data_IF_479263219975
#
_entry.id   IF_479263219975
#
_cell.length_a   1.000
_cell.length_b   1.000
_cell.length_c   1.000
_cell.angle_alpha   90.00
_cell.angle_beta   90.00
_cell.angle_gamma   90.00
#
_symmetry.space_group_name_H-M   'P 1'
#
loop_
_entity.id
_entity.type
_entity.pdbx_description
1 polymer ?
#
# COMPACT_ATOMS: atom_id res chain seq x y z
N UNK A 1 -8.59 -10.40 22.82
CA UNK A 1 -8.22 -9.60 22.38
C UNK A 1 -9.05 -8.82 21.38
N UNK A 2 -8.92 -7.42 21.42
CA UNK A 2 -9.37 -6.34 20.81
C UNK A 2 -9.36 -6.82 18.99
N UNK A 3 -10.17 -6.52 18.13
CA UNK A 3 -10.76 -6.34 16.99
C UNK A 3 -11.42 -5.47 16.69
N UNK A 4 -10.99 -5.07 15.28
CA UNK A 4 -12.35 -3.80 14.47
C UNK A 4 -13.26 -4.87 13.56
N UNK A 5 -13.92 -4.94 13.48
CA UNK A 5 -15.27 -6.30 13.51
C UNK A 5 -16.31 -5.69 12.02
N UNK A 6 -16.06 -6.12 11.05
CA UNK A 6 -17.04 -6.01 9.91
C UNK A 6 -18.19 -6.68 9.65
N UNK A 7 -19.10 -7.22 10.35
CA UNK A 7 -20.50 -7.96 10.58
C UNK A 7 -20.59 -7.31 9.39
N UNK A 8 -21.13 -6.66 8.70
CA UNK A 8 -22.16 -6.17 7.30
C UNK A 8 -21.11 -5.61 6.26
N UNK A 9 -21.86 -5.28 5.30
CA UNK A 9 -21.49 -4.64 4.39
C UNK A 9 -21.50 -2.81 4.50
N UNK A 10 -21.42 -1.70 4.54
CA UNK A 10 -21.53 -0.89 4.54
C UNK A 10 -20.94 0.54 4.46
N UNK A 11 -20.61 1.38 5.19
CA UNK A 11 -20.24 2.77 5.30
C UNK A 11 -18.97 2.84 7.35
N UNK A 12 -18.13 3.47 7.34
CA UNK A 12 -17.21 3.48 8.13
C UNK A 12 -17.59 2.80 9.23
N UNK A 13 -18.74 3.53 9.49
CA UNK A 13 -19.29 2.99 11.11
C UNK A 13 -19.67 1.72 11.18
N UNK A 14 -19.76 0.29 10.13
CA UNK A 14 -20.06 -0.80 10.35
C UNK A 14 -18.54 -1.69 10.88
N UNK A 15 -17.49 -0.82 11.16
CA UNK A 15 -16.25 -1.24 12.02
C UNK A 15 -16.55 -0.68 13.30
N UNK A 16 -16.69 -1.80 14.00
CA UNK A 16 -16.84 -2.06 15.43
C UNK A 16 -15.45 -2.41 16.02
N UNK A 17 -14.76 -1.46 16.99
CA UNK A 17 -13.86 -2.11 17.61
C UNK A 17 -14.41 -3.18 18.66
N UNK A 18 -14.63 -4.36 19.12
CA UNK A 18 -14.96 -5.56 20.54
C UNK A 18 -14.13 -6.35 20.79
N UNK A 19 -14.11 -6.77 21.63
CA UNK A 19 -13.51 -8.28 22.48
C UNK A 19 -13.87 -9.62 21.93
N UNK A 20 -12.95 -10.33 21.49
CA UNK A 20 -13.06 -11.25 20.09
C UNK A 20 -11.99 -12.73 21.10
N UNK A 21 -12.13 -13.82 20.45
CA UNK A 21 -11.21 -14.38 21.08
C UNK A 21 -9.80 -14.65 20.85
N UNK A 22 -8.75 -14.57 21.21
CA UNK A 22 -7.51 -14.74 20.95
C UNK A 22 -6.99 -15.93 19.53
N UNK A 23 -6.60 -15.66 18.51
CA UNK A 23 -6.08 -16.40 17.86
C UNK A 23 -5.14 -17.58 18.67
N UNK A 24 -5.37 -18.86 18.03
CA UNK A 24 -4.03 -19.98 18.93
C UNK A 24 -3.35 -20.12 17.72
N UNK A 25 -2.18 -20.35 17.91
CA UNK A 25 -0.95 -20.79 16.57
C UNK A 25 -1.11 -22.22 16.30
N UNK A 26 -1.44 -22.71 14.89
CA UNK A 26 -1.34 -24.06 15.06
C UNK A 26 0.26 -24.38 14.52
N UNK A 27 0.29 -25.63 14.65
CA UNK A 27 1.56 -26.48 14.35
C UNK A 27 2.77 -25.66 13.33
N UNK A 28 2.28 -25.11 12.27
CA UNK A 28 2.76 -24.10 11.51
C UNK A 28 2.46 -22.75 11.07
N UNK A 29 1.55 -22.40 12.43
CA UNK A 29 1.44 -20.68 12.38
C UNK A 29 2.59 -20.22 13.11
N UNK A 30 2.47 -18.83 13.14
CA UNK A 30 3.35 -18.04 14.06
C UNK A 30 1.89 -17.40 14.33
N UNK A 31 2.13 -16.66 15.73
CA UNK A 31 1.35 -15.92 16.10
C UNK A 31 1.73 -14.71 16.29
N UNK A 32 1.07 -13.45 15.74
CA UNK A 32 1.60 -12.21 15.55
C UNK A 32 1.30 -11.17 16.37
N UNK A 33 1.45 -10.40 17.39
CA UNK A 33 1.04 -8.99 18.08
C UNK A 33 1.45 -7.85 17.16
N UNK A 34 -0.04 -7.62 16.51
CA UNK A 34 0.14 -6.38 15.73
C UNK A 34 0.78 -5.04 16.18
N UNK A 35 1.71 -4.18 15.67
CA UNK A 35 1.86 -2.75 16.46
C UNK A 35 1.11 -2.45 15.63
N UNK A 36 0.97 -2.43 14.09
CA UNK A 36 0.43 -1.51 13.44
C UNK A 36 -0.07 -2.08 11.51
N UNK A 37 -0.99 -1.34 11.32
CA UNK A 37 -1.43 -1.81 10.27
C UNK A 37 -1.89 -0.85 9.07
N UNK A 38 -2.39 -0.56 8.14
CA UNK A 38 -2.68 0.60 7.51
C UNK A 38 -4.23 0.52 6.77
N UNK A 39 -4.69 1.56 6.31
CA UNK A 39 -5.74 1.84 5.45
C UNK A 39 -5.68 2.46 4.19
N UNK A 40 -6.08 1.39 2.81
CA UNK A 40 -5.40 1.62 2.10
C UNK A 40 -7.27 1.53 1.22
N UNK A 41 -7.29 2.27 0.10
CA UNK A 41 -8.54 2.41 -1.22
C UNK A 41 -8.91 0.94 -1.06
N UNK A 42 -8.14 -0.20 -1.13
CA UNK A 42 -8.73 -1.38 -1.45
C UNK A 42 -9.46 -1.97 0.07
N UNK A 43 -9.40 -1.47 1.25
CA UNK A 43 -10.16 -2.27 2.11
C UNK A 43 -11.42 -1.22 2.59
N UNK A 44 -10.90 0.16 2.16
CA UNK A 44 -12.35 0.69 1.97
C UNK A 44 -13.27 0.03 1.08
N UNK A 45 -13.36 -0.55 0.00
CA UNK A 45 -14.01 -0.81 -1.60
C UNK A 45 -14.54 -2.26 -0.79
N UNK A 46 -13.78 -3.25 -0.04
CA UNK A 46 -13.83 -4.72 0.45
C UNK A 46 -14.83 -4.17 1.93
N UNK A 47 -14.98 -3.08 2.63
CA UNK A 47 -15.70 -2.91 3.46
C UNK A 47 -16.98 -2.06 2.94
N UNK A 48 -17.21 -1.27 2.43
CA UNK A 48 -18.51 -1.22 1.61
C UNK A 48 -19.16 -2.02 0.47
N UNK A 49 -18.43 -3.20 0.21
CA UNK A 49 -19.16 -4.30 -0.57
C UNK A 49 -18.91 -3.71 -1.84
N UNK A 50 -18.28 -3.02 -2.38
CA UNK A 50 -18.66 -2.47 -3.57
C UNK A 50 -17.22 -2.73 -4.33
N UNK A 51 -16.80 -3.73 -5.32
CA UNK A 51 -15.66 -3.74 -5.80
C UNK A 51 -15.49 -2.67 -6.83
N UNK A 52 -14.24 -2.09 -6.69
CA UNK A 52 -13.67 -0.83 -8.25
C UNK A 52 -13.45 -1.86 -9.53
N UNK A 53 -14.34 -3.13 -9.36
CA UNK A 53 -13.75 -3.98 -10.50
C UNK A 53 -14.68 -4.18 -11.67
N UNK A 54 -14.34 -4.43 -13.08
CA UNK A 54 -15.31 -4.92 -14.12
C UNK A 54 -16.68 -5.92 -13.30
N UNK A 55 -17.40 -5.77 -13.62
CA UNK A 55 -18.42 -6.84 -13.38
C UNK A 55 -18.35 -8.40 -13.54
N UNK A 56 -17.27 -9.20 -13.75
CA UNK A 56 -16.80 -10.13 -13.95
C UNK A 56 -16.15 -10.22 -12.60
N UNK A 57 -15.23 -9.37 -12.53
CA UNK A 57 -14.17 -9.51 -11.47
C UNK A 57 -15.57 -9.21 -10.23
N UNK A 58 -16.29 -8.57 -10.12
CA UNK A 58 -17.12 -7.90 -9.18
C UNK A 58 -17.41 -9.35 -8.62
N UNK A 59 -18.21 -10.56 -9.31
CA UNK A 59 -18.63 -11.45 -9.11
C UNK A 59 -17.67 -12.66 -8.54
N UNK A 60 -16.64 -12.62 -9.16
CA UNK A 60 -15.35 -13.33 -9.03
C UNK A 60 -14.99 -13.05 -7.71
N UNK A 61 -14.46 -11.77 -6.91
CA UNK A 61 -14.52 -11.17 -5.74
C UNK A 61 -15.67 -11.44 -4.96
N UNK A 62 -16.60 -11.14 -4.78
CA UNK A 62 -17.95 -11.87 -3.96
C UNK A 62 -17.92 -12.89 -3.62
N UNK A 63 -17.81 -14.17 -4.39
CA UNK A 63 -17.32 -15.21 -4.16
C UNK A 63 -16.08 -15.50 -3.08
N UNK A 64 -15.41 -14.82 -2.85
CA UNK A 64 -14.14 -14.64 -2.16
C UNK A 64 -13.98 -14.20 -1.03
N UNK A 65 -14.72 -13.26 -1.03
CA UNK A 65 -14.77 -12.37 0.17
C UNK A 65 -16.46 -12.41 0.88
N UNK A 66 -17.24 -12.98 0.12
CA UNK A 66 -18.83 -13.21 0.43
C UNK A 66 -19.61 -11.99 -0.11
N UNK A 67 -20.47 -12.59 0.26
CA UNK A 67 -21.79 -12.06 -1.15
C UNK A 67 -22.27 -11.09 -0.26
N UNK A 68 -23.23 -11.37 1.18
CA UNK A 68 -24.36 -10.49 1.72
C UNK A 68 -23.23 -10.03 2.95
N UNK A 69 -21.95 -10.65 3.06
CA UNK A 69 -21.41 -9.88 4.40
C UNK A 69 -19.82 -10.44 4.48
N UNK A 70 -19.02 -10.16 5.03
CA UNK A 70 -17.33 -10.54 4.93
C UNK A 70 -17.37 -11.77 5.51
N UNK A 71 -16.80 -12.46 4.36
CA UNK A 71 -16.27 -14.39 5.28
C UNK A 71 -15.22 -13.91 6.27
N UNK A 72 -14.61 -12.98 6.23
CA UNK A 72 -13.58 -12.76 7.05
C UNK A 72 -14.17 -11.20 7.88
N UNK A 73 -14.37 -11.45 9.02
CA UNK A 73 -15.31 -10.40 9.55
C UNK A 73 -13.77 -9.08 10.30
N UNK A 74 -12.38 -9.69 10.44
CA UNK A 74 -11.61 -8.95 10.65
C UNK A 74 -11.10 -8.45 9.27
N UNK A 75 -11.17 -7.25 9.22
CA UNK A 75 -10.74 -6.66 7.67
C UNK A 75 -9.32 -6.55 7.71
N UNK A 76 -8.67 -5.71 6.98
CA UNK A 76 -6.85 -5.19 6.82
C UNK A 76 -6.33 -6.08 6.29
N UNK A 77 -5.13 -5.82 5.31
CA UNK A 77 -4.12 -6.26 5.00
C UNK A 77 -2.82 -6.77 4.87
N UNK A 78 -2.49 -5.72 5.66
CA UNK A 78 -1.32 -5.51 6.10
C UNK A 78 -0.85 -5.09 7.61
N UNK A 79 -0.04 -5.61 7.83
CA UNK A 79 0.40 -5.22 9.38
C UNK A 79 2.26 -5.51 9.36
N UNK A 80 2.51 -4.67 10.25
CA UNK A 80 4.21 -5.00 11.13
C UNK A 80 3.40 -5.10 12.44
N UNK A 81 4.46 -5.77 12.99
CA UNK A 81 4.44 -6.23 14.73
C UNK A 81 5.21 -7.57 14.85
N UNK A 82 5.33 -7.79 15.90
CA UNK A 82 6.17 -8.77 16.83
C UNK A 82 5.77 -10.02 17.04
N UNK A 83 6.41 -11.39 16.61
CA UNK A 83 6.28 -12.76 17.06
C UNK A 83 5.86 -13.23 18.46
N UNK A 84 4.76 -13.37 19.18
CA UNK A 84 4.28 -13.46 19.99
C UNK A 84 4.91 -15.25 20.35
N UNK A 85 4.04 -15.99 19.65
CA UNK A 85 4.56 -17.36 19.71
C UNK A 85 4.82 -17.98 18.36
N UNK A 86 5.27 -19.08 18.42
CA UNK A 86 5.15 -19.99 17.02
C UNK A 86 4.95 -21.42 16.89
N UNK A 87 4.38 -22.42 15.91
CA UNK A 87 4.15 -23.71 15.96
C UNK A 87 5.30 -24.40 16.49
N UNK A 88 4.69 -25.34 17.04
CA UNK A 88 6.28 -26.56 16.39
C UNK A 88 7.00 -26.75 15.16
N UNK A 89 6.10 -27.08 14.40
CA UNK A 89 7.13 -27.30 12.96
C UNK A 89 7.69 -25.76 12.28
N UNK A 90 7.75 -24.80 13.01
CA UNK A 90 8.11 -23.41 12.24
C UNK A 90 9.78 -23.95 12.68
N UNK A 91 10.47 -23.56 11.70
CA UNK A 91 11.70 -23.40 11.64
C UNK A 91 12.37 -21.77 11.17
N UNK A 92 11.58 -21.07 10.00
CA UNK A 92 11.74 -19.75 9.57
C UNK A 92 11.99 -18.47 10.92
N UNK A 93 11.33 -18.63 11.99
CA UNK A 93 10.91 -17.52 12.24
C UNK A 93 10.72 -17.81 13.83
N UNK A 94 11.51 -16.63 14.67
CA UNK A 94 11.61 -17.03 16.84
C UNK A 94 10.50 -16.05 17.18
N UNK A 95 10.33 -16.56 18.60
CA UNK A 95 9.49 -15.74 19.59
C UNK A 95 10.75 -14.50 18.88
N UNK A 96 10.01 -13.00 19.03
CA UNK A 96 10.81 -11.73 19.41
C UNK A 96 11.15 -11.34 17.98
N UNK A 97 10.60 -12.15 16.80
CA UNK A 97 11.37 -11.63 15.46
C UNK A 97 10.72 -10.16 15.48
N UNK A 98 10.63 -8.96 14.82
CA UNK A 98 9.64 -7.74 14.24
C UNK A 98 9.37 -8.44 12.89
N UNK A 99 8.34 -8.59 12.44
CA UNK A 99 8.12 -8.88 11.17
C UNK A 99 6.84 -8.28 10.69
N UNK A 100 6.87 -7.80 8.93
CA UNK A 100 5.65 -7.27 8.46
C UNK A 100 5.52 -8.24 7.08
N UNK A 101 3.89 -8.07 7.12
CA UNK A 101 3.37 -8.79 5.89
C UNK A 101 2.62 -8.77 5.23
N UNK A 102 1.77 -8.77 3.87
CA UNK A 102 1.13 -8.10 3.35
C UNK A 102 -0.27 -9.61 3.26
N UNK A 103 -1.34 -9.64 3.90
CA UNK A 103 -2.31 -10.75 3.85
C UNK A 103 -2.82 -11.13 2.61
N UNK A 104 -3.17 -10.22 1.86
CA UNK A 104 -4.09 -10.13 0.75
C UNK A 104 -5.37 -10.53 1.31
N UNK A 105 -6.04 -11.13 0.76
CA UNK A 105 -7.74 -11.63 0.87
C UNK A 105 -7.84 -12.74 2.32
N UNK A 106 -6.38 -12.79 2.93
CA UNK A 106 -6.62 -14.02 3.75
C UNK A 106 -7.05 -12.58 5.29
N UNK A 107 -6.97 -10.77 5.23
CA UNK A 107 -7.56 -9.99 5.79
C UNK A 107 -6.76 -10.50 7.67
N UNK A 108 -7.25 -10.05 8.29
CA UNK A 108 -7.06 -10.43 9.88
C UNK A 108 -6.35 -9.14 10.67
N UNK A 109 -5.91 -8.02 10.15
CA UNK A 109 -5.18 -7.20 10.28
C UNK A 109 -5.52 -5.47 11.22
N UNK A 110 -6.94 -5.73 11.40
CA UNK A 110 -7.76 -4.91 12.33
C UNK A 110 -8.22 -5.44 13.29
N UNK A 111 -6.77 -5.78 14.55
CA UNK A 111 -6.68 -6.39 15.32
C UNK A 111 -5.32 -6.52 16.35
N UNK A 112 -5.45 -6.51 17.68
CA UNK A 112 -3.91 -6.75 18.26
C UNK A 112 -3.13 -7.87 17.87
N UNK A 113 -3.70 -9.16 17.38
CA UNK A 113 -3.10 -10.19 17.29
C UNK A 113 -3.00 -10.77 16.07
N UNK A 114 -2.40 -11.79 15.41
CA UNK A 114 -3.04 -12.38 14.48
C UNK A 114 -1.94 -13.53 14.10
N UNK A 115 -3.03 -15.26 13.53
CA UNK A 115 -2.05 -16.14 13.31
C UNK A 115 -2.14 -16.34 11.82
N UNK A 116 -0.95 -16.71 10.93
CA UNK A 116 0.02 -16.41 10.21
C UNK A 116 0.52 -17.50 9.52
N UNK A 117 0.79 -18.47 8.59
CA UNK A 117 1.34 -19.55 8.38
C UNK A 117 2.86 -18.85 7.91
N UNK A 118 3.90 -19.51 9.05
CA UNK A 118 5.13 -19.35 8.97
C UNK A 118 5.55 -19.44 6.99
N UNK A 119 5.00 -20.57 6.56
CA UNK A 119 5.22 -20.16 5.10
C UNK A 119 4.50 -19.16 3.93
N UNK A 120 3.80 -18.43 4.34
CA UNK A 120 3.59 -17.32 3.75
C UNK A 120 4.74 -16.75 3.07
N UNK A 121 4.55 -16.39 1.57
CA UNK A 121 5.62 -15.85 1.30
C UNK A 121 5.71 -14.59 1.27
N UNK A 122 4.34 -13.78 1.62
CA UNK A 122 4.53 -12.30 1.92
C UNK A 122 4.41 -12.22 3.43
N UNK A 123 5.43 -12.88 4.31
CA UNK A 123 5.77 -12.65 5.27
C UNK A 123 7.08 -12.37 5.77
N UNK A 124 7.84 -11.39 5.94
CA UNK A 124 9.07 -11.34 6.19
C UNK A 124 9.49 -10.67 7.10
N UNK A 125 10.59 -11.00 7.77
CA UNK A 125 11.57 -9.80 8.29
C UNK A 125 11.63 -8.15 8.74
N UNK A 126 10.78 -7.33 9.48
CA UNK A 126 10.40 -6.22 9.14
C UNK A 126 12.10 -5.03 9.23
N UNK A 127 12.04 -4.24 8.13
CA UNK A 127 13.43 -3.23 8.38
C UNK A 127 13.59 -3.00 9.91
N UNK A 128 14.91 -3.36 10.12
CA UNK A 128 15.63 -3.02 11.41
C UNK A 128 15.42 -1.71 11.74
N UNK A 129 16.03 -0.51 10.89
CA UNK A 129 15.28 0.80 11.04
C UNK A 129 14.43 1.69 11.12
N UNK A 130 13.14 0.50 10.75
CA UNK A 130 11.90 1.38 10.75
C UNK A 130 11.24 1.25 12.28
N UNK A 131 10.24 2.00 13.04
CA UNK A 131 8.89 1.28 13.13
C UNK A 131 7.99 0.73 12.62
N UNK A 132 6.99 0.12 13.39
CA UNK A 132 6.00 -0.89 13.23
C UNK A 132 5.01 0.05 12.32
N UNK A 133 4.64 1.26 12.75
CA UNK A 133 4.45 2.46 11.72
C UNK A 133 4.30 2.50 10.15
N UNK A 134 5.75 2.83 10.28
CA UNK A 134 6.97 3.01 8.75
C UNK A 134 6.75 1.18 8.24
N UNK A 135 7.34 0.35 9.08
CA UNK A 135 7.29 -1.37 8.26
C UNK A 135 5.83 -1.54 7.85
N UNK A 136 4.70 -0.64 8.72
CA UNK A 136 3.46 -1.44 7.84
C UNK A 136 3.15 -0.83 6.46
N UNK A 137 4.18 1.01 6.29
CA UNK A 137 3.60 2.01 5.40
C UNK A 137 4.60 1.53 4.08
N UNK A 138 5.39 0.76 4.34
CA UNK A 138 6.45 0.40 3.07
C UNK A 138 5.91 -0.40 1.90
N UNK A 139 4.48 -0.98 2.31
CA UNK A 139 3.72 -1.56 0.98
C UNK A 139 3.50 -0.90 0.23
N UNK A 140 2.89 0.24 0.17
CA UNK A 140 3.01 1.44 -0.58
C UNK A 140 4.09 0.87 -2.05
N UNK A 141 5.65 0.37 -1.53
CA UNK A 141 6.73 0.28 -2.63
C UNK A 141 6.69 -0.66 -3.40
N UNK A 142 5.30 -1.45 -2.73
CA UNK A 142 5.17 -2.72 -4.05
C UNK A 142 4.90 -2.75 -4.97
N UNK A 143 3.66 -1.54 -5.41
CA UNK A 143 2.63 -0.94 -6.10
C UNK A 143 4.05 -0.81 -7.42
N UNK A 144 4.80 0.68 -6.52
CA UNK A 144 5.60 0.98 -7.47
C UNK A 144 6.78 0.41 -7.75
N UNK A 145 7.19 -0.71 -7.04
CA UNK A 145 8.24 -1.60 -7.66
C UNK A 145 7.75 -2.68 -8.96
N UNK A 146 6.54 -3.31 -8.75
CA UNK A 146 6.12 -3.85 -9.58
C UNK A 146 5.99 -3.05 -11.07
N UNK A 147 5.92 -2.14 -11.04
CA UNK A 147 5.35 -1.43 -12.49
C UNK A 147 6.53 -0.94 -13.02
N UNK A 148 7.10 0.08 -12.59
CA UNK A 148 8.70 0.21 -12.52
C UNK A 148 9.59 -0.87 -13.03
N UNK A 149 9.86 -2.04 -12.28
CA UNK A 149 9.96 -3.00 -12.98
C UNK A 149 9.65 -3.82 -14.48
N UNK A 150 8.30 -3.24 -14.64
CA UNK A 150 7.92 -3.79 -16.16
C UNK A 150 8.22 -2.79 -16.86
N UNK A 151 8.40 -1.21 -16.69
CA UNK A 151 9.02 -0.46 -17.16
C UNK A 151 10.06 -0.84 -17.97
N UNK A 152 11.09 -1.64 -17.36
CA UNK A 152 12.57 -1.81 -17.03
C UNK A 152 13.37 -0.23 -16.97
N UNK A 153 12.48 0.60 -16.03
CA UNK A 153 13.77 1.87 -15.46
C UNK A 153 15.09 2.08 -15.25
N UNK A 154 15.65 2.12 -15.79
CA UNK A 154 17.76 2.49 -16.02
C UNK A 154 17.72 4.04 -15.61
N UNK A 155 18.91 3.93 -15.86
CA UNK A 155 19.89 5.26 -15.66
C UNK A 155 19.86 6.06 -16.82
N UNK A 156 19.20 7.74 -16.64
CA UNK A 156 19.15 8.74 -17.72
C UNK A 156 17.54 8.61 -18.33
N UNK A 157 16.39 7.95 -18.04
CA UNK A 157 15.54 7.74 -18.61
C UNK A 157 14.61 9.08 -18.16
N UNK A 158 13.76 9.67 -19.00
CA UNK A 158 12.70 10.51 -18.37
C UNK A 158 11.64 10.24 -17.89
N UNK A 159 11.15 9.98 -15.86
CA UNK A 159 10.05 9.57 -15.62
C UNK A 159 9.58 10.40 -14.97
N UNK A 160 7.64 10.17 -15.52
CA UNK A 160 6.63 11.11 -15.10
C UNK A 160 5.91 10.47 -14.35
N UNK A 161 5.89 10.89 -12.91
CA UNK A 161 5.08 9.94 -11.69
C UNK A 161 3.45 10.74 -11.94
N UNK A 162 2.64 10.44 -12.20
CA UNK A 162 1.19 11.22 -11.72
C UNK A 162 0.54 11.00 -10.73
N UNK A 163 0.35 11.41 -9.80
CA UNK A 163 -0.68 11.33 -8.69
C UNK A 163 0.90 10.56 -7.85
N UNK A 164 1.96 11.62 -7.90
CA UNK A 164 3.19 11.53 -7.16
C UNK A 164 2.90 11.48 -4.99
N UNK A 165 2.08 12.42 -4.73
CA UNK A 165 1.75 12.27 -3.09
C UNK A 165 1.00 11.15 -2.79
N UNK A 166 0.44 10.39 -3.54
CA UNK A 166 0.39 8.96 -2.79
C UNK A 166 0.94 8.14 -2.51
N UNK A 167 0.62 7.13 -1.53
CA UNK A 167 1.64 5.96 -1.16
C UNK A 167 2.28 4.92 -2.49
N UNK A 168 1.67 4.99 -3.29
CA UNK A 168 2.38 4.21 -4.30
C UNK A 168 3.25 5.45 -5.10
N UNK A 169 2.63 6.71 -5.46
CA UNK A 169 3.71 7.75 -6.09
C UNK A 169 4.24 7.92 -5.22
N UNK A 170 4.54 8.44 -4.08
CA UNK A 170 5.82 8.40 -3.01
C UNK A 170 6.87 7.88 -3.29
N UNK A 171 6.52 6.44 -3.40
CA UNK A 171 7.55 5.60 -3.37
C UNK A 171 7.83 5.03 -4.96
N UNK A 172 6.78 5.24 -5.83
CA UNK A 172 7.48 5.26 -7.50
C UNK A 172 8.72 6.33 -7.62
N UNK A 173 8.56 7.79 -7.40
CA UNK A 173 9.73 8.41 -7.26
C UNK A 173 10.73 8.68 -6.55
N UNK A 174 10.70 7.53 -5.45
CA UNK A 174 12.01 7.54 -4.71
C UNK A 174 12.51 5.89 -5.71
N UNK A 175 11.77 5.45 -5.88
CA UNK A 175 12.60 4.06 -6.84
C UNK A 175 12.91 4.31 -7.86
N UNK A 176 12.24 5.23 -8.61
CA UNK A 176 12.94 5.53 -9.87
C UNK A 176 14.19 6.32 -9.84
N UNK A 177 13.79 7.34 -8.87
CA UNK A 177 15.49 7.92 -8.49
C UNK A 177 16.47 6.71 -8.41
N UNK A 178 16.54 5.82 -7.49
CA UNK A 178 17.25 4.82 -7.18
C UNK A 178 17.87 4.12 -8.47
N UNK A 179 16.83 3.86 -9.18
CA UNK A 179 17.31 3.54 -10.66
C UNK A 179 18.12 4.57 -11.64
N UNK A 180 18.10 5.74 -11.30
CA UNK A 180 18.91 6.69 -11.80
C UNK A 180 18.19 7.32 -12.48
N UNK A 181 17.01 7.54 -12.77
CA UNK A 181 16.26 8.18 -13.74
C UNK A 181 16.05 9.57 -13.41
N UNK A 182 15.78 10.43 -14.27
CA UNK A 182 15.39 11.72 -14.23
C UNK A 182 13.82 11.90 -14.27
N UNK A 183 13.49 12.33 -12.54
CA UNK A 183 11.80 12.40 -12.38
C UNK A 183 11.10 13.07 -12.36
N UNK A 184 10.46 13.58 -13.08
CA UNK A 184 8.76 14.64 -12.90
C UNK A 184 8.16 13.92 -12.22
N UNK A 185 7.89 14.31 -10.63
CA UNK A 185 6.53 14.35 -10.36
C UNK A 185 5.72 15.52 -10.09
N UNK A 186 3.93 14.91 -10.04
CA UNK A 186 3.05 15.40 -10.71
C UNK A 186 1.87 15.46 -9.46
N UNK A 187 1.74 16.54 -8.92
CA UNK A 187 1.02 16.39 -7.20
C UNK A 187 0.28 17.98 -7.32
N UNK A 188 -0.72 17.75 -6.58
CA UNK A 188 -1.41 19.14 -5.78
C UNK A 188 -0.19 20.41 -5.39
N UNK A 189 -0.46 21.47 -5.24
CA UNK A 189 0.22 22.72 -4.32
C UNK A 189 0.95 22.50 -3.16
N UNK A 190 -0.07 21.47 -2.41
CA UNK A 190 0.38 21.24 -1.05
C UNK A 190 1.31 19.80 -0.86
N UNK A 191 1.68 19.80 -1.81
CA UNK A 191 2.81 17.99 -1.76
C UNK A 191 4.13 18.37 -2.36
N UNK A 192 4.36 19.89 -2.95
CA UNK A 192 5.62 19.85 -3.62
C UNK A 192 6.92 19.86 -3.48
N UNK A 193 6.67 20.30 -2.32
CA UNK A 193 8.28 20.20 -1.20
C UNK A 193 8.38 18.65 -0.55
N UNK A 194 6.91 18.06 0.07
CA UNK A 194 7.39 16.77 0.09
C UNK A 194 7.95 15.81 -0.84
N UNK A 195 7.80 16.11 -1.99
CA UNK A 195 7.98 15.17 -3.54
C UNK A 195 9.86 15.95 -4.03
N UNK A 196 9.67 17.18 -3.46
CA UNK A 196 11.07 17.34 -3.70
C UNK A 196 12.38 16.78 -2.64
N UNK A 197 11.53 16.19 -1.45
CA UNK A 197 12.02 15.37 -0.48
C UNK A 197 12.39 14.67 -0.52
N UNK A 198 11.62 13.64 -1.53
CA UNK A 198 12.02 12.55 -1.65
C UNK A 198 12.50 12.14 -3.17
N UNK A 199 13.37 13.75 -3.29
CA UNK A 199 13.83 13.03 -4.42
C UNK A 199 13.74 13.50 -5.88
N UNK A 200 12.08 14.21 -6.19
CA UNK A 200 12.09 14.54 -7.75
C UNK A 200 12.91 15.44 -7.77
N UNK A 201 13.50 15.39 -9.38
CA UNK A 201 13.79 16.82 -9.67
C UNK A 201 13.36 17.64 -10.33
N UNK A 202 11.93 17.59 -10.61
CA UNK A 202 10.97 18.41 -11.23
C UNK A 202 9.32 18.62 -10.42
N UNK A 203 9.01 18.91 -10.19
CA UNK A 203 7.74 18.94 -9.19
C UNK A 203 6.54 19.51 -9.84
N UNK A 204 5.90 19.51 -10.39
CA UNK A 204 4.87 19.63 -11.54
C UNK A 204 3.54 20.26 -10.85
N UNK A 205 2.76 21.23 -10.78
CA UNK A 205 1.13 21.11 -9.76
C UNK A 205 0.09 21.64 -10.65
N UNK A 206 -0.55 20.14 -10.73
CA UNK A 206 -1.62 20.04 -11.70
C UNK A 206 -2.97 21.25 -11.26
N UNK A 207 -2.67 21.84 -10.50
CA UNK A 207 -3.63 23.28 -10.01
C UNK A 207 -3.15 24.45 -10.17
N UNK A 208 -2.08 24.14 -10.98
CA UNK A 208 -1.18 25.87 -11.76
C UNK A 208 -0.48 25.93 -12.98
N UNK A 209 -0.15 24.78 -12.84
CA UNK A 209 0.72 24.08 -14.41
C UNK A 209 0.19 24.27 -15.69
N UNK A 210 0.31 24.26 -16.81
CA UNK A 210 -0.81 24.08 -17.85
C UNK A 210 -0.12 22.40 -18.57
N UNK A 211 -0.97 21.64 -19.45
CA UNK A 211 0.13 21.01 -20.52
C UNK A 211 0.81 20.71 -20.95
N UNK A 212 1.12 22.25 -21.37
CA UNK A 212 2.35 22.62 -21.70
C UNK A 212 3.28 22.78 -21.38
N UNK A 213 3.54 22.55 -19.96
CA UNK A 213 4.65 22.43 -19.05
C UNK A 213 5.30 20.95 -19.31
N UNK A 214 4.24 20.14 -19.68
CA UNK A 214 5.04 18.71 -20.22
C UNK A 214 6.38 18.64 -20.64
N UNK A 215 7.37 17.87 -20.74
CA UNK A 215 8.35 17.55 -21.26
C UNK A 215 8.06 16.55 -21.75
N UNK A 216 8.96 15.39 -22.72
CA UNK A 216 8.85 14.46 -23.13
C UNK A 216 9.44 13.42 -22.39
N UNK A 217 8.54 12.15 -22.02
CA UNK A 217 8.93 11.58 -20.98
C UNK A 217 9.42 9.52 -21.45
N UNK A 218 10.26 9.02 -21.06
CA UNK A 218 10.63 7.52 -21.66
C UNK A 218 9.50 6.56 -20.68
N UNK A 219 9.01 6.77 -19.37
CA UNK A 219 7.95 6.25 -18.83
C UNK A 219 6.96 7.39 -18.41
N UNK A 220 5.70 6.97 -18.57
CA UNK A 220 4.52 7.82 -17.63
C UNK A 220 3.86 6.44 -16.98
N UNK A 221 4.19 6.79 -15.58
CA UNK A 221 3.39 6.38 -14.32
C UNK A 221 2.28 6.37 -13.60
N UNK A 222 1.24 6.57 -14.06
CA UNK A 222 -0.16 6.50 -13.70
C UNK A 222 -0.25 6.11 -12.53
N UNK A 223 0.11 6.81 -11.25
CA UNK A 223 -0.37 6.29 -9.80
C UNK A 223 -1.30 6.40 -9.32
N UNK A 224 -2.69 6.76 -9.86
CA UNK A 224 -4.26 7.07 -9.42
C UNK A 224 -5.25 6.21 -10.41
N UNK A 225 -4.75 5.74 -11.49
CA UNK A 225 -5.83 5.23 -12.39
C UNK A 225 -7.05 6.10 -12.65
N UNK A 226 -7.84 5.63 -13.00
CA UNK A 226 -9.25 5.36 -13.43
C UNK A 226 -9.84 6.55 -12.28
N UNK A 227 -9.24 6.79 -11.30
CA UNK A 227 -9.88 7.45 -10.43
C UNK A 227 -10.06 8.55 -10.60
N UNK A 228 -9.09 9.22 -11.00
CA UNK A 228 -8.92 11.43 -11.15
C UNK A 228 -8.39 10.96 -12.54
N UNK A 229 -8.79 12.30 -12.86
CA UNK A 229 -8.26 12.82 -14.22
C UNK A 229 -8.27 14.50 -13.76
N UNK A 230 -6.95 15.04 -15.10
CA UNK A 230 -6.94 16.44 -15.18
C UNK A 230 -6.20 16.33 -16.73
N UNK A 231 -6.56 17.53 -16.99
CA UNK A 231 -5.37 17.91 -18.26
C UNK A 231 -4.52 17.81 -18.71
N UNK A 232 -3.71 17.68 -17.35
CA UNK A 232 -2.52 17.15 -16.98
C UNK A 232 -2.16 15.82 -17.08
N UNK A 233 -2.82 14.77 -16.76
CA UNK A 233 -2.97 14.16 -16.99
C UNK A 233 -3.47 13.31 -18.37
N UNK A 234 -3.94 14.02 -18.91
CA UNK A 234 -4.41 13.39 -20.31
C UNK A 234 -2.88 13.63 -21.38
N UNK A 235 -3.20 15.00 -20.92
CA UNK A 235 -1.52 15.64 -22.22
C UNK A 235 -0.21 14.46 -21.71
N UNK A 236 -0.04 14.06 -20.72
CA UNK A 236 1.26 13.16 -20.15
C UNK A 236 0.78 11.57 -20.99
N UNK A 237 -0.37 11.24 -21.81
CA UNK A 237 -0.57 10.06 -22.79
C UNK A 237 0.55 10.52 -23.98
N UNK A 238 0.20 12.27 -24.14
CA UNK A 238 1.13 12.49 -25.49
C UNK A 238 2.06 13.28 -25.37
N UNK A 239 2.77 12.98 -23.90
CA UNK A 239 3.97 13.70 -23.40
C UNK A 239 5.15 12.53 -23.53
N UNK A 240 4.57 11.29 -24.64
CA UNK A 240 5.88 10.12 -24.54
C UNK A 240 6.34 10.33 -25.12
N UNK A 241 7.98 9.83 -25.25
CA UNK A 241 9.04 9.81 -26.21
C UNK A 241 8.08 8.73 -27.84
N UNK A 242 9.08 8.72 -29.14
CA UNK A 242 8.54 7.62 -30.01
C UNK A 242 8.64 6.07 -29.42
N UNK A 243 9.45 5.67 -28.56
CA UNK A 243 9.60 4.38 -27.38
C UNK A 243 9.35 4.58 -26.64
N UNK A 244 8.42 5.51 -25.88
CA UNK A 244 7.64 6.10 -24.73
C UNK A 244 6.55 4.74 -23.91
N UNK A 245 6.91 4.50 -22.87
CA UNK A 245 5.88 3.74 -22.22
C UNK A 245 4.67 4.12 -21.25
N UNK A 246 3.39 4.46 -21.86
CA UNK A 246 2.35 4.41 -20.26
C UNK A 246 2.05 3.56 -19.87
N UNK A 247 2.30 3.30 -18.22
CA UNK A 247 1.84 2.20 -17.35
C UNK A 247 0.82 2.91 -15.75
N UNK A 248 -0.25 2.32 -16.34
CA UNK A 248 -0.78 2.45 -14.85
C UNK A 248 -1.17 1.42 -13.75
N UNK A 249 -1.39 1.99 -12.57
CA UNK A 249 -1.78 1.03 -11.50
C UNK A 249 -3.06 0.10 -11.82
N UNK A 250 -4.23 0.50 -12.80
CA UNK A 250 -5.47 0.38 -13.56
C UNK A 250 -4.95 -0.88 -14.24
N UNK A 251 -3.95 -1.03 -15.06
CA UNK A 251 -3.43 -1.88 -16.27
C UNK A 251 -3.63 -3.63 -16.28
N UNK A 252 -3.33 -4.01 -15.16
CA UNK A 252 -3.57 -5.24 -14.54
C UNK A 252 -3.30 -4.96 -13.02
N UNK A 253 -3.33 -6.74 -12.42
CA UNK A 253 -3.51 -6.86 -10.75
C UNK A 253 -1.99 -7.69 -10.91
N UNK A 254 -1.12 -6.34 -10.14
CA UNK A 254 0.36 -6.86 -9.83
C UNK A 254 0.67 -8.49 -9.05
N UNK A 255 1.26 -9.13 -10.28
CA UNK A 255 1.59 -10.30 -9.45
C UNK A 255 2.62 -10.31 -8.18
N UNK A 256 2.46 -10.83 -7.18
CA UNK A 256 3.49 -10.81 -6.21
C UNK A 256 4.35 -11.94 -6.18
N UNK A 257 5.26 -11.52 -6.29
CA UNK A 257 6.73 -12.09 -6.44
C UNK A 257 7.36 -12.60 -4.63
N UNK A 258 8.41 -13.97 -4.86
CA UNK A 258 8.49 -14.13 -3.41
C UNK A 258 9.38 -13.15 -2.82
N UNK A 259 10.12 -12.38 -3.32
CA UNK A 259 11.56 -11.78 -3.07
C UNK A 259 11.32 -10.15 -3.06
N UNK A 260 9.49 -10.24 -3.31
CA UNK A 260 9.12 -7.97 -3.09
C UNK A 260 9.60 -7.88 -1.90
N UNK A 261 8.87 -8.39 -0.96
CA UNK A 261 8.51 -7.46 0.66
C UNK A 261 9.98 -7.66 1.10
N UNK A 262 11.13 -8.92 0.94
CA UNK A 262 12.42 -8.70 1.22
C UNK A 262 13.08 -7.85 0.69
N UNK A 263 13.04 -7.76 -0.83
CA UNK A 263 13.73 -6.47 -1.37
C UNK A 263 13.41 -4.75 -1.08
N UNK A 264 12.17 -4.91 -1.01
CA UNK A 264 11.73 -3.88 -0.08
C UNK A 264 12.04 -3.40 1.47
N UNK A 265 12.21 -4.47 2.12
CA UNK A 265 13.09 -4.52 3.45
C UNK A 265 14.08 -3.94 3.33
N UNK A 266 15.08 -4.10 2.17
CA UNK A 266 16.70 -4.14 2.10
C UNK A 266 16.60 -2.65 1.48
N UNK A 267 15.75 -2.02 0.34
CA UNK A 267 16.01 -0.95 -0.28
C UNK A 267 15.06 0.31 1.55
N UNK A 268 14.23 -0.29 2.07
CA UNK A 268 14.56 0.77 3.50
C UNK A 268 15.06 0.69 4.35
N UNK A 269 16.04 -0.34 5.01
CA UNK A 269 17.03 -0.21 5.42
C UNK A 269 18.05 0.59 4.78
N UNK A 270 18.09 0.10 3.28
CA UNK A 270 19.57 1.05 2.87
C UNK A 270 18.98 3.22 2.58
N UNK A 271 18.12 2.90 2.96
CA UNK A 271 17.47 4.48 3.40
C UNK A 271 16.87 4.99 1.78
N UNK A 272 16.95 4.14 0.45
CA UNK A 272 16.19 4.26 -0.54
C UNK A 272 15.02 4.35 -0.64
N UNK A 273 14.23 3.80 0.56
CA UNK A 273 12.61 4.14 0.37
C UNK A 273 11.96 4.37 1.46
N UNK A 274 11.90 5.56 2.06
CA UNK A 274 11.16 6.50 2.87
C UNK A 274 9.92 6.13 2.98
N UNK A 275 8.88 5.14 3.85
CA UNK A 275 7.73 5.58 3.89
C UNK A 275 6.77 6.61 4.06
N UNK A 276 5.97 7.27 3.49
CA UNK A 276 5.69 8.74 3.59
C UNK A 276 4.41 8.77 4.48
N UNK A 277 4.31 8.67 6.00
CA UNK A 277 2.89 8.18 6.91
C UNK A 277 1.85 9.43 6.51
N UNK A 278 0.63 10.03 5.73
CA UNK A 278 0.15 11.54 6.36
C UNK A 278 -0.63 11.52 7.74
N UNK A 279 -1.72 10.39 8.15
CA UNK A 279 -2.41 10.63 9.41
C UNK A 279 -1.82 9.02 10.27
N UNK A 280 -1.96 9.23 11.25
CA UNK A 280 -1.69 8.03 12.18
C UNK A 280 -3.25 7.90 13.57
N UNK A 281 -4.15 6.69 13.31
CA UNK A 281 -4.96 6.73 14.40
C UNK A 281 -5.18 5.58 14.83
N UNK A 282 -5.60 5.35 16.45
CA UNK A 282 -5.42 4.33 17.03
C UNK A 282 -6.77 3.54 16.54
N UNK A 283 -6.30 2.12 16.83
CA UNK A 283 -7.64 1.06 16.24
C UNK A 283 -9.04 1.17 16.63
N UNK A 284 -9.28 2.09 17.82
CA UNK A 284 -10.37 2.57 18.13
C UNK A 284 -11.38 3.48 16.79
N UNK A 285 -10.55 4.34 16.56
CA UNK A 285 -10.84 5.22 15.52
C UNK A 285 -10.73 4.90 13.80
N UNK A 286 -10.45 3.07 14.17
CA UNK A 286 -10.34 3.10 12.50
C UNK A 286 -11.56 3.64 11.18
N UNK A 287 -12.87 3.57 11.80
CA UNK A 287 -14.09 4.06 11.15
C UNK A 287 -13.55 5.29 10.71
N UNK A 288 -12.78 6.27 11.09
CA UNK A 288 -12.19 7.79 10.57
C UNK A 288 -11.62 7.67 9.73
N UNK A 289 -10.40 6.56 10.31
CA UNK A 289 -9.03 6.41 9.49
C UNK A 289 -9.96 6.12 7.68
N UNK A 290 -11.03 5.08 7.67
CA UNK A 290 -11.54 4.96 6.55
C UNK A 290 -12.17 5.75 6.08
N UNK A 291 -12.73 6.92 6.58
CA UNK A 291 -13.32 8.02 6.19
C UNK A 291 -12.62 8.99 5.83
N UNK A 292 -11.72 9.39 5.87
CA UNK A 292 -10.32 10.35 5.57
C UNK A 292 -9.87 9.62 4.37
N UNK A 293 -9.85 7.93 4.03
CA UNK A 293 -9.05 7.31 3.18
C UNK A 293 -10.07 7.69 1.95
N UNK A 294 -11.36 7.74 2.28
CA UNK A 294 -12.58 7.56 1.51
C UNK A 294 -12.43 9.18 0.58
N UNK A 295 -12.10 10.38 1.26
CA UNK A 295 -11.54 11.27 0.56
C UNK A 295 -11.05 11.40 -0.80
N UNK A 296 -9.73 10.78 -0.47
CA UNK A 296 -9.32 10.40 -1.88
C UNK A 296 -7.76 11.85 -1.81
N UNK A 297 -7.88 12.24 -1.01
CA UNK A 297 -6.85 13.34 -0.52
C UNK A 297 -5.97 12.80 0.27
N UNK A 298 -5.65 11.34 0.22
CA UNK A 298 -4.10 11.48 1.43
C UNK A 298 -2.83 11.57 0.69
N UNK A 299 -2.24 12.02 1.79
CA UNK A 299 -0.71 12.22 1.25
C UNK A 299 -0.17 10.56 1.87
N UNK A 300 0.93 9.57 0.62
CA UNK A 300 1.52 8.70 1.55
C UNK A 300 0.44 7.65 1.87
N UNK A 301 0.60 7.45 3.52
CA UNK A 301 -0.36 6.35 4.21
C UNK A 301 -1.18 6.91 5.28
N UNK A 302 -1.92 6.33 5.56
CA UNK A 302 -2.84 6.46 6.95
C UNK A 302 -2.69 5.31 8.02
N UNK A 303 -2.18 4.96 8.80
CA UNK A 303 -1.37 3.99 9.83
C UNK A 303 -2.42 3.92 11.11
N UNK A 304 -3.04 2.61 11.18
CA UNK A 304 -3.37 2.39 12.35
C UNK A 304 -2.26 1.77 13.24
N UNK A 305 -2.00 2.47 14.03
CA UNK A 305 -1.56 2.21 15.49
C UNK A 305 -2.31 1.16 16.59
N UNK A 306 -1.56 0.07 16.43
CA UNK A 306 -2.34 -1.19 17.80
C UNK A 306 -1.87 -0.92 18.74
N UNK A 307 -2.33 -0.67 19.93
CA UNK A 307 -2.14 -1.08 21.63
C UNK A 307 -2.25 -2.31 21.94
N UNK A 308 -1.51 -2.79 22.65
CA UNK A 308 -2.05 -4.03 23.70
C UNK A 308 -3.11 -3.70 24.23
#
# INVERSE_FOLDING_TARGET
MKAAVCARYGPPEVLQVQDVHDPVAGAKDVLIRIGATTVTPSDCYIRSGIPSARLVSRLMLRVTIGFTRPRRPILGAVLAGEIEAIGRKVTRFHVGDRVWAFTALRMGCYAQRTCLPATLKRLTLAPSNLSDDEAAAVLGGWMALYFLGKANIGSGQRVLVYGASGANGASAVQLAKHFGADVTAVCSTANVEMLGSLGADTVLDYTKEPASALGRYDVVFDAVGRRKTSALKEAARNALTPAGKFISVDDELPRFRRHDLTQLTELAEAGKLKPVIDRQYPLERLAEAHRYVEQGHKKGNVVITVAD
#
